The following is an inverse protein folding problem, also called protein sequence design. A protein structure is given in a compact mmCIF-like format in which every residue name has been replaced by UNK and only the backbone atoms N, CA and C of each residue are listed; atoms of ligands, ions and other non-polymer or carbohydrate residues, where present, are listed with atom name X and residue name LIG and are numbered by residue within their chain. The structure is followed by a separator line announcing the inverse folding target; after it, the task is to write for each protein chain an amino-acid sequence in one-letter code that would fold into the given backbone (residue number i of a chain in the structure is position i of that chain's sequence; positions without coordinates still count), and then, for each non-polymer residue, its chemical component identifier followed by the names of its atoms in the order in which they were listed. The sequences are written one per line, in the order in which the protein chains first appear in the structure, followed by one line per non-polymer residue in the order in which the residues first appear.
data_IF_157025659353
#
_entry.id   IF_157025659353
#
_cell.length_a   1.000
_cell.length_b   1.000
_cell.length_c   1.000
_cell.angle_alpha   90.00
_cell.angle_beta   90.00
_cell.angle_gamma   90.00
#
_symmetry.space_group_name_H-M   'P 1'
#
loop_
_entity.id
_entity.type
_entity.pdbx_description
1 polymer ?
#
# COMPACT_ATOMS: atom_id res chain seq x y z
N UNK A 1 -52.67 -32.88 40.42
CA UNK A 1 -51.49 -33.53 40.83
C UNK A 1 -51.88 -35.18 40.03
N UNK A 2 -50.54 -35.33 39.30
CA UNK A 2 -49.28 -35.00 39.09
C UNK A 2 -48.95 -34.98 37.46
N UNK A 3 -48.87 -34.11 36.81
CA UNK A 3 -47.25 -33.93 35.81
C UNK A 3 -46.13 -35.14 36.42
N UNK A 4 -45.86 -35.79 36.03
CA UNK A 4 -44.28 -35.79 35.21
C UNK A 4 -44.36 -36.60 34.12
N UNK A 5 -44.09 -35.61 32.51
CA UNK A 5 -43.78 -35.71 31.11
C UNK A 5 -42.00 -35.55 31.83
N UNK A 6 -41.48 -37.02 32.06
CA UNK A 6 -40.29 -36.68 31.99
C UNK A 6 -39.30 -37.05 30.88
N UNK A 7 -39.25 -35.44 30.35
CA UNK A 7 -38.56 -35.55 28.54
C UNK A 7 -37.08 -35.55 28.57
N UNK A 8 -36.55 -36.82 28.36
CA UNK A 8 -35.19 -36.89 27.76
C UNK A 8 -34.48 -35.73 27.56
N UNK A 9 -33.23 -35.61 28.04
CA UNK A 9 -32.36 -34.27 27.83
C UNK A 9 -31.45 -34.94 26.55
N UNK A 10 -31.73 -34.55 25.34
CA UNK A 10 -30.61 -34.72 24.30
C UNK A 10 -29.48 -33.97 24.73
N UNK A 11 -28.97 -34.00 24.83
CA UNK A 11 -27.19 -32.83 24.75
C UNK A 11 -27.25 -33.38 23.26
N UNK A 12 -27.64 -31.91 22.44
CA UNK A 12 -27.10 -31.57 21.18
C UNK A 12 -25.39 -30.94 21.33
N UNK A 13 -24.52 -31.78 21.15
CA UNK A 13 -23.22 -31.61 20.51
C UNK A 13 -23.07 -30.11 19.48
N UNK A 14 -23.44 -29.18 19.66
CA UNK A 14 -23.15 -28.15 18.80
C UNK A 14 -21.77 -28.33 18.28
N UNK A 15 -21.30 -29.27 16.73
CA UNK A 15 -19.77 -28.85 16.67
C UNK A 15 -19.66 -27.68 16.19
N UNK A 16 -19.33 -26.61 17.37
CA UNK A 16 -18.25 -25.11 16.60
C UNK A 16 -17.79 -25.55 15.50
N UNK A 17 -18.04 -25.20 14.26
CA UNK A 17 -17.07 -25.23 13.26
C UNK A 17 -16.19 -23.93 13.69
N UNK A 18 -14.96 -24.62 14.05
CA UNK A 18 -13.68 -23.16 13.89
C UNK A 18 -13.66 -23.23 12.80
N UNK A 19 -14.23 -22.20 11.80
CA UNK A 19 -13.80 -21.34 10.83
C UNK A 19 -12.34 -21.24 11.30
N UNK A 20 -11.46 -22.06 10.44
CA UNK A 20 -9.93 -21.99 10.09
C UNK A 20 -9.98 -20.44 9.26
N UNK A 21 -9.70 -19.46 10.15
CA UNK A 21 -9.87 -18.05 9.14
C UNK A 21 -8.30 -18.17 7.88
N UNK A 22 -8.69 -18.61 6.90
CA UNK A 22 -7.91 -18.86 5.60
C UNK A 22 -6.88 -17.33 5.98
N UNK A 23 -6.13 -17.52 6.01
CA UNK A 23 -4.79 -16.49 6.59
C UNK A 23 -4.37 -16.09 5.09
N UNK A 24 -5.03 -15.36 4.21
CA UNK A 24 -5.22 -14.78 3.12
C UNK A 24 -4.04 -14.31 3.09
N UNK A 25 -3.18 -15.09 2.16
CA UNK A 25 -1.75 -15.28 1.63
C UNK A 25 -1.22 -13.63 1.26
N UNK A 26 -0.43 -12.98 1.42
CA UNK A 26 -0.36 -11.55 0.99
C UNK A 26 0.07 -11.10 -0.20
N UNK A 27 -0.73 -11.11 -1.67
CA UNK A 27 -0.60 -11.65 -2.58
C UNK A 27 -0.11 -9.72 -3.36
N UNK A 28 1.27 -9.27 -3.26
CA UNK A 28 1.76 -7.95 -3.69
C UNK A 28 1.19 -7.70 -4.83
N UNK A 29 0.42 -6.46 -5.35
CA UNK A 29 -0.42 -5.94 -6.31
C UNK A 29 -0.93 -6.80 -6.87
N UNK A 30 -2.19 -7.62 -6.20
CA UNK A 30 -2.49 -8.53 -6.56
C UNK A 30 -2.04 -9.98 -7.83
N UNK A 31 -0.88 -9.97 -7.35
CA UNK A 31 -0.69 -10.66 -8.32
C UNK A 31 -0.26 -10.52 -9.75
N UNK A 32 -0.41 -8.97 -9.88
CA UNK A 32 0.38 -8.70 -11.49
C UNK A 32 1.63 -7.95 -10.93
N UNK A 33 1.81 -7.68 -12.58
CA UNK A 33 3.71 -7.71 -12.89
C UNK A 33 3.76 -6.37 -12.24
N UNK A 34 5.21 -6.71 -11.82
CA UNK A 34 5.83 -4.82 -11.55
C UNK A 34 6.58 -4.39 -12.40
N UNK A 35 6.18 -3.09 -12.75
CA UNK A 35 7.05 -2.72 -13.91
C UNK A 35 7.84 -1.20 -13.72
N UNK A 36 8.09 -1.12 -12.21
CA UNK A 36 9.10 -0.19 -11.87
C UNK A 36 9.30 -0.42 -10.45
N UNK A 37 10.62 -0.40 -10.47
CA UNK A 37 11.06 -0.27 -8.08
C UNK A 37 12.20 0.76 -8.17
N UNK A 38 12.03 1.38 -6.90
CA UNK A 38 12.94 2.37 -6.58
C UNK A 38 13.39 2.00 -5.38
N UNK A 39 14.34 2.55 -4.78
CA UNK A 39 14.79 2.82 -3.63
C UNK A 39 15.18 3.66 -2.40
N UNK A 40 14.83 3.46 -1.53
CA UNK A 40 15.34 4.55 -0.56
C UNK A 40 16.73 5.20 -0.45
N UNK A 41 17.62 6.11 -0.02
CA UNK A 41 18.81 7.10 -0.43
C UNK A 41 19.39 5.77 0.49
N UNK A 42 19.48 5.61 1.77
CA UNK A 42 19.96 4.32 2.47
C UNK A 42 19.78 3.22 2.34
N UNK A 43 18.73 2.66 1.77
CA UNK A 43 18.51 0.90 0.83
C UNK A 43 17.64 0.61 2.07
N UNK A 44 16.84 1.26 2.81
CA UNK A 44 16.35 0.99 3.91
C UNK A 44 15.17 0.34 3.99
N UNK A 45 14.60 0.65 2.41
CA UNK A 45 12.95 0.45 2.00
C UNK A 45 13.18 0.37 0.30
N UNK A 46 12.59 -0.25 0.01
CA UNK A 46 12.12 -0.61 -1.49
C UNK A 46 11.27 0.23 -1.74
N UNK A 47 9.97 0.88 -3.02
CA UNK A 47 9.03 0.37 -3.31
C UNK A 47 8.81 0.04 -4.82
N UNK A 48 7.80 -0.64 -5.08
CA UNK A 48 7.13 -1.62 -6.02
C UNK A 48 6.31 -0.98 -7.13
N UNK A 49 5.72 -0.91 -8.01
CA UNK A 49 4.78 -0.58 -8.90
C UNK A 49 4.44 -1.40 -9.98
N UNK A 50 3.39 -1.66 -9.76
CA UNK A 50 2.40 -2.12 -10.89
C UNK A 50 1.59 -1.23 -11.93
N UNK A 51 2.29 -1.27 -13.23
CA UNK A 51 1.12 -0.05 -13.68
C UNK A 51 -0.02 -1.25 -14.18
N UNK A 52 -0.43 -2.52 -14.20
CA UNK A 52 -1.86 -2.77 -14.34
C UNK A 52 -2.66 -2.75 -13.09
N UNK A 53 -2.04 -3.11 -11.76
CA UNK A 53 -2.83 -3.12 -10.60
C UNK A 53 -2.92 -1.84 -10.30
N UNK A 54 -2.05 -0.72 -10.63
CA UNK A 54 -2.37 1.04 -10.54
C UNK A 54 -2.17 0.81 -8.74
N UNK A 55 -0.55 0.08 -8.14
CA UNK A 55 -0.74 -0.08 -6.87
C UNK A 55 1.16 0.25 -6.12
N UNK A 56 1.21 0.56 -5.68
CA UNK A 56 2.43 0.63 -4.85
C UNK A 56 1.97 -0.14 -3.90
N UNK A 57 3.79 -1.29 -3.70
CA UNK A 57 3.65 -2.14 -2.29
C UNK A 57 5.12 -1.39 -1.57
N UNK A 58 5.13 -0.77 -0.78
CA UNK A 58 6.17 -0.43 0.66
C UNK A 58 6.92 -1.61 1.39
N UNK A 59 8.38 -2.03 0.79
CA UNK A 59 9.19 -2.96 1.75
C UNK A 59 10.16 -2.40 2.11
N UNK A 60 10.41 -2.98 3.54
CA UNK A 60 11.47 -2.79 4.15
C UNK A 60 12.49 -3.91 3.98
N UNK A 61 13.91 -3.57 3.70
CA UNK A 61 15.29 -4.12 3.83
C UNK A 61 15.14 -4.36 5.15
N UNK A 62 15.59 -5.99 4.93
CA UNK A 62 15.85 -6.35 6.48
C UNK A 62 17.13 -7.20 6.80
N UNK A 63 18.16 -6.43 7.42
CA UNK A 63 19.48 -6.72 7.55
C UNK A 63 19.66 -8.16 7.97
N UNK A 64 20.17 -9.02 7.29
CA UNK A 64 20.48 -10.53 7.47
C UNK A 64 19.27 -11.49 7.34
N UNK A 65 18.19 -11.38 5.91
CA UNK A 65 17.31 -12.13 6.02
C UNK A 65 17.32 -12.57 4.12
N UNK A 66 17.89 -11.56 3.40
CA UNK A 66 18.31 -11.37 2.20
C UNK A 66 16.41 -11.53 1.65
N UNK A 67 15.35 -10.90 2.85
CA UNK A 67 14.04 -10.84 2.49
C UNK A 67 13.34 -9.72 2.35
N UNK A 68 12.72 -8.84 1.91
CA UNK A 68 11.86 -8.06 1.60
C UNK A 68 10.81 -8.32 2.35
N UNK A 69 10.23 -7.58 3.70
CA UNK A 69 9.21 -7.51 4.44
C UNK A 69 8.15 -6.47 4.00
N UNK A 70 6.77 -6.81 3.65
CA UNK A 70 6.18 -6.29 2.72
C UNK A 70 5.66 -5.11 4.19
N UNK A 71 5.64 -4.29 4.39
CA UNK A 71 4.76 -2.90 5.00
C UNK A 71 3.48 -2.60 4.68
N UNK A 72 3.71 -1.72 3.37
CA UNK A 72 2.29 -1.25 3.46
C UNK A 72 1.87 -0.96 1.64
N UNK A 73 0.93 -0.80 1.49
CA UNK A 73 -0.05 -0.78 0.07
C UNK A 73 -0.89 0.59 -0.38
N UNK A 74 -0.19 0.92 -1.37
CA UNK A 74 -1.30 2.28 -1.68
C UNK A 74 -1.73 1.88 -3.19
N UNK A 75 -3.62 2.13 -3.44
CA UNK A 75 -3.57 1.60 -4.61
C UNK A 75 -4.98 2.22 -5.14
N UNK A 76 -5.61 2.47 -6.17
CA UNK A 76 -6.86 2.96 -6.35
C UNK A 76 -7.95 1.93 -5.88
N UNK A 77 -7.79 0.60 -6.54
CA UNK A 77 -8.90 -0.27 -6.13
C UNK A 77 -9.23 -0.28 -4.45
N UNK A 78 -10.53 -0.30 -3.94
CA UNK A 78 -10.96 0.22 -2.75
C UNK A 78 -11.32 -1.09 -1.99
N UNK A 79 -10.51 -2.44 -2.65
CA UNK A 79 -11.43 -3.82 -2.23
C UNK A 79 -10.32 -4.47 -1.79
N UNK A 80 -10.70 -4.79 -0.37
CA UNK A 80 -9.65 -6.23 -0.11
C UNK A 80 -8.11 -5.67 0.94
N UNK A 81 -7.94 -4.66 1.49
CA UNK A 81 -7.26 -4.38 2.36
C UNK A 81 -7.01 -3.97 3.67
N UNK A 82 -7.02 -3.58 4.73
CA UNK A 82 -7.59 -2.64 5.77
C UNK A 82 -6.77 -1.60 6.19
N UNK A 83 -5.61 -0.85 4.86
CA UNK A 83 -4.98 0.03 5.73
C UNK A 83 -4.73 1.02 4.02
N UNK A 84 -4.97 1.20 2.61
CA UNK A 84 -4.86 1.67 1.48
C UNK A 84 -5.51 3.14 1.53
N UNK A 85 -4.45 4.09 1.66
CA UNK A 85 -4.72 5.12 1.36
C UNK A 85 -4.97 5.72 -0.42
N UNK A 86 -6.55 6.27 -0.65
CA UNK A 86 -6.93 6.59 -1.90
C UNK A 86 -5.87 7.53 -2.49
N UNK A 87 -5.30 6.99 -3.50
CA UNK A 87 -4.56 7.70 -4.83
C UNK A 87 -5.86 8.64 -5.45
N UNK A 88 -6.18 10.00 -5.75
CA UNK A 88 -6.80 10.20 -7.28
C UNK A 88 -5.76 9.97 -8.26
N UNK A 89 -5.70 8.56 -9.03
CA UNK A 89 -5.08 8.94 -9.67
C UNK A 89 -5.58 8.67 -11.23
N UNK A 90 -5.00 9.41 -12.09
CA UNK A 90 -5.79 9.50 -13.18
C UNK A 90 -5.47 8.30 -14.36
N UNK A 91 -6.87 6.82 -14.48
CA UNK A 91 -6.63 6.14 -14.85
C UNK A 91 -5.80 5.86 -16.40
N UNK A 92 -5.66 7.12 -17.57
CA UNK A 92 -5.04 7.38 -18.68
C UNK A 92 -3.65 7.23 -18.47
N UNK A 93 -3.17 7.58 -16.88
CA UNK A 93 -1.67 7.89 -16.72
C UNK A 93 -0.89 6.48 -16.60
N UNK A 94 0.18 6.47 -17.33
CA UNK A 94 1.40 5.26 -16.40
C UNK A 94 2.82 6.05 -15.80
N UNK A 95 2.76 5.94 -14.59
CA UNK A 95 3.72 6.65 -13.56
C UNK A 95 5.16 5.87 -13.79
N UNK A 96 5.53 6.96 -14.42
CA UNK A 96 7.09 7.09 -15.42
C UNK A 96 8.30 7.20 -13.76
N UNK A 97 7.96 8.24 -13.24
CA UNK A 97 8.48 8.50 -11.63
C UNK A 97 7.57 8.74 -10.63
N UNK A 98 8.34 7.71 -9.69
CA UNK A 98 8.11 7.69 -7.77
C UNK A 98 9.30 7.45 -7.12
N UNK A 99 9.34 8.08 -5.92
CA UNK A 99 10.36 7.68 -4.86
C UNK A 99 9.89 7.80 -3.98
N UNK A 100 10.93 6.85 -2.79
CA UNK A 100 10.45 6.21 -2.00
C UNK A 100 11.68 6.75 -1.03
N UNK A 101 11.49 7.45 0.42
CA UNK A 101 12.50 7.98 1.68
C UNK A 101 12.74 6.93 2.28
N UNK A 102 13.99 6.88 3.15
CA UNK A 102 14.34 6.50 4.06
C UNK A 102 13.21 6.21 5.75
N UNK A 103 12.63 8.05 5.68
CA UNK A 103 11.08 7.64 6.27
C UNK A 103 9.87 7.26 6.43
N UNK A 104 9.67 6.68 5.33
CA UNK A 104 8.67 6.13 4.83
C UNK A 104 7.53 6.94 3.66
N UNK A 105 8.36 7.73 3.25
CA UNK A 105 7.76 8.43 2.34
C UNK A 105 7.53 8.09 1.08
N UNK A 106 6.87 8.30 0.36
CA UNK A 106 6.51 8.08 -1.18
C UNK A 106 6.13 9.34 -2.03
N UNK A 107 6.63 9.57 -3.21
CA UNK A 107 5.99 10.66 -4.01
C UNK A 107 5.64 10.48 -5.15
N UNK A 108 4.44 10.45 -5.12
CA UNK A 108 4.04 10.41 -7.14
C UNK A 108 3.43 11.97 -7.82
N UNK A 109 3.91 12.13 -8.80
CA UNK A 109 3.33 13.43 -9.69
C UNK A 109 1.87 12.86 -9.54
N UNK A 110 1.09 14.35 -8.99
CA UNK A 110 -1.00 14.31 -10.00
C UNK A 110 -0.97 14.83 -10.77
N UNK A 111 -1.23 14.53 -12.27
CA UNK A 111 -1.07 14.92 -13.37
C UNK A 111 -2.64 15.32 -13.76
N UNK A 112 -3.60 15.39 -12.68
CA UNK A 112 -4.77 16.22 -13.32
C UNK A 112 -4.78 17.50 -13.23
N UNK A 113 -3.61 18.13 -12.60
CA UNK A 113 -3.31 19.40 -12.37
C UNK A 113 -1.92 19.81 -13.57
N UNK A 114 -1.00 18.63 -13.77
CA UNK A 114 0.25 18.82 -14.39
C UNK A 114 1.23 19.64 -13.37
N UNK A 115 1.07 20.16 -12.54
CA UNK A 115 1.54 21.37 -11.30
C UNK A 115 1.64 20.50 -10.07
N UNK A 116 0.87 19.07 -9.67
CA UNK A 116 1.20 19.03 -8.24
C UNK A 116 1.91 17.30 -8.04
N UNK A 117 2.85 17.56 -6.84
CA UNK A 117 3.37 16.45 -6.34
C UNK A 117 2.59 15.83 -5.33
N UNK A 118 2.09 14.53 -5.07
CA UNK A 118 1.84 14.11 -3.82
C UNK A 118 2.52 13.21 -3.54
N UNK A 119 3.06 13.88 -1.82
CA UNK A 119 4.33 13.24 -0.84
C UNK A 119 2.97 11.92 0.32
N UNK A 120 3.10 10.62 -0.06
CA UNK A 120 2.50 9.96 1.03
C UNK A 120 3.29 9.59 2.28
N UNK A 121 3.07 9.92 3.30
CA UNK A 121 3.03 9.36 4.64
C UNK A 121 2.97 7.96 5.40
N UNK A 122 4.04 6.78 4.94
CA UNK A 122 3.21 5.54 5.07
C UNK A 122 3.23 5.18 6.62
N UNK A 123 3.51 5.89 7.71
CA UNK A 123 3.94 5.98 8.83
C UNK A 123 2.17 6.27 8.98
N UNK A 124 2.04 7.84 8.68
CA UNK A 124 0.43 8.35 9.32
C UNK A 124 -0.56 8.31 8.37
N UNK A 125 -0.35 7.87 7.37
CA UNK A 125 -1.32 7.38 6.08
C UNK A 125 -1.82 8.58 5.57
N UNK A 126 -0.86 10.38 5.90
CA UNK A 126 -1.08 11.37 5.50
C UNK A 126 -0.80 11.86 4.20
N UNK A 127 -1.60 12.18 3.38
CA UNK A 127 -1.09 12.86 2.05
C UNK A 127 -0.74 14.78 2.30
N UNK A 128 0.20 14.80 1.84
CA UNK A 128 0.43 16.34 1.25
C UNK A 128 0.54 16.72 -0.26
N UNK A 129 0.26 17.84 -0.79
CA UNK A 129 0.22 17.96 -1.62
C UNK A 129 1.21 19.21 -2.28
N UNK A 130 2.02 19.11 -2.78
CA UNK A 130 2.81 20.34 -3.19
C UNK A 130 2.29 20.40 -4.68
N UNK A 131 2.32 22.43 -4.35
CA UNK A 131 1.96 22.96 -6.11
C UNK A 131 3.60 23.25 -6.34
N UNK A 132 3.53 22.76 -7.61
CA UNK A 132 4.41 23.40 -8.43
C UNK A 132 4.31 25.12 -9.06
N UNK A 133 5.40 26.03 -8.76
CA UNK A 133 5.37 27.21 -9.19
C UNK A 133 5.85 26.87 -10.82
N UNK A 134 4.73 27.83 -11.29
CA UNK A 134 5.12 27.86 -13.08
C UNK A 134 4.55 27.49 -13.75
N UNK A 135 4.48 27.47 -15.29
CA UNK A 135 3.61 26.54 -16.25
C UNK A 135 3.40 24.85 -15.82
N UNK A 136 2.61 24.15 -16.97
CA UNK A 136 2.43 22.90 -16.34
C UNK A 136 3.72 22.02 -16.39
N UNK A 137 4.22 21.16 -15.79
CA UNK A 137 5.88 20.19 -15.62
C UNK A 137 5.52 19.02 -16.35
N UNK A 138 6.55 18.65 -17.40
CA UNK A 138 6.57 17.29 -17.24
C UNK A 138 7.52 17.05 -16.26
N UNK A 139 7.38 15.99 -15.06
CA UNK A 139 8.28 15.99 -14.05
C UNK A 139 9.31 14.67 -14.53
N UNK A 140 10.54 15.15 -14.83
CA UNK A 140 11.50 13.67 -15.21
C UNK A 140 12.42 12.94 -14.38
N UNK A 141 11.97 13.77 -13.07
CA UNK A 141 12.80 13.26 -11.75
C UNK A 141 12.38 13.55 -10.94
N UNK A 142 12.42 12.66 -9.81
CA UNK A 142 11.90 12.95 -8.24
C UNK A 142 13.20 11.70 -7.49
N UNK A 143 13.51 12.91 -6.73
CA UNK A 143 14.39 11.68 -5.45
C UNK A 143 14.41 12.77 -3.79
N UNK A 144 14.39 11.89 -3.60
CA UNK A 144 15.05 12.12 -1.64
C UNK A 144 16.12 11.83 -1.35
N UNK A 145 17.38 12.69 -0.77
CA UNK A 145 18.56 13.06 -1.13
C UNK A 145 18.92 11.85 0.88
N UNK A 146 20.07 11.76 1.11
CA UNK A 146 20.11 11.35 2.34
C UNK A 146 19.73 12.09 3.25
N UNK A 147 19.82 13.78 3.67
CA UNK A 147 19.40 14.43 4.63
C UNK A 147 17.70 13.78 4.94
N UNK A 148 16.89 13.44 4.39
CA UNK A 148 15.76 12.92 4.14
C UNK A 148 14.88 14.30 3.76
N UNK A 149 15.40 15.20 3.08
CA UNK A 149 15.02 16.54 2.39
C UNK A 149 14.62 15.87 0.99
N UNK A 150 13.63 16.42 0.07
CA UNK A 150 12.96 16.56 -1.18
C UNK A 150 13.46 17.28 -2.13
N UNK A 151 14.02 16.57 -3.21
CA UNK A 151 14.68 16.98 -4.61
C UNK A 151 13.66 16.68 -5.71
N UNK A 152 13.81 18.08 -6.25
CA UNK A 152 12.81 18.20 -7.91
C UNK A 152 13.51 18.37 -9.14
#
# INVERSE_FOLDING_TARGET
MDDDNKLEHLIQIEEEEEEEELATEFNPHNGKSVTMIVTSPRMEYIATWSEEDKSIVGWKIVDNEQQLKHEYIISQNNNNYDEKLGLNMDENFTYKHFTVSDNKFVTVPIYEEKKKIGIFDFKTKNQLTLNLPGPEFDVGCLAFIESGEFIM
#
